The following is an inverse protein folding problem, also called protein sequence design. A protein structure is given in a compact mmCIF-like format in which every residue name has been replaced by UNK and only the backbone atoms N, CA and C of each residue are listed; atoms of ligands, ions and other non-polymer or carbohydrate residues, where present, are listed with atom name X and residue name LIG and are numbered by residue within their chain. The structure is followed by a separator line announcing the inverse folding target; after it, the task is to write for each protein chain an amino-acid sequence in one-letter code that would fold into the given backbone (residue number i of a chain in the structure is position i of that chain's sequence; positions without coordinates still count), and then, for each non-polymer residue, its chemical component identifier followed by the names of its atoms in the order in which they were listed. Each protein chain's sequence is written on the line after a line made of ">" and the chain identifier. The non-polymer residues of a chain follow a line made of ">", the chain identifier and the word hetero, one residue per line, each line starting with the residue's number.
data_IF_965402190111
#
_entry.id   IF_965402190111
#
_cell.length_a   1.000
_cell.length_b   1.000
_cell.length_c   1.000
_cell.angle_alpha   90.00
_cell.angle_beta   90.00
_cell.angle_gamma   90.00
#
_symmetry.space_group_name_H-M   'P 1'
#
loop_
_entity.id
_entity.type
_entity.pdbx_description
1 polymer ?
#
# COMPACT_ATOMS: atom_id res chain seq x y z
N UNK A 1 -7.19 -9.36 -14.29
CA UNK A 1 -6.16 -9.63 -13.60
C UNK A 1 -6.27 -11.10 -12.20
N UNK A 2 -5.02 -11.33 -11.70
CA UNK A 2 -5.34 -12.34 -10.85
C UNK A 2 -4.53 -11.86 -9.39
N UNK A 3 -4.86 -12.56 -8.23
CA UNK A 3 -3.88 -12.27 -7.16
C UNK A 3 -4.00 -13.42 -6.41
N UNK A 4 -2.65 -14.04 -5.82
CA UNK A 4 -2.42 -15.44 -5.02
C UNK A 4 -3.63 -14.80 -3.62
N UNK A 5 -3.71 -15.66 -3.46
CA UNK A 5 -4.43 -16.16 -2.04
C UNK A 5 -4.13 -16.68 -0.56
N UNK A 6 -2.72 -16.88 -0.63
CA UNK A 6 -1.54 -18.03 0.64
C UNK A 6 -1.24 -17.17 0.72
N UNK A 7 -1.41 -16.39 2.21
CA UNK A 7 -0.98 -15.33 3.37
C UNK A 7 -1.40 -13.95 2.70
N UNK A 8 -2.60 -14.16 1.64
CA UNK A 8 -2.63 -12.91 1.50
C UNK A 8 -4.22 -12.51 2.22
N UNK A 9 -5.47 -13.49 1.80
CA UNK A 9 -7.19 -13.96 2.05
C UNK A 9 -6.51 -14.91 3.54
N UNK A 10 -7.41 -14.74 4.28
CA UNK A 10 -7.58 -15.59 5.66
C UNK A 10 -9.24 -16.05 5.83
N UNK A 11 -9.38 -17.60 5.36
CA UNK A 11 -11.06 -18.16 4.84
C UNK A 11 -11.69 -17.54 6.58
N UNK A 12 -11.53 -17.22 7.85
CA UNK A 12 -12.06 -17.06 8.70
C UNK A 12 -12.41 -15.93 8.51
N UNK A 13 -11.74 -14.58 8.58
CA UNK A 13 -12.08 -13.34 8.72
C UNK A 13 -11.16 -12.19 7.61
N UNK A 14 -12.01 -11.46 7.54
CA UNK A 14 -11.17 -10.43 6.40
C UNK A 14 -11.76 -9.36 6.16
N UNK A 15 -11.35 -8.35 5.48
CA UNK A 15 -11.30 -7.38 5.03
C UNK A 15 -10.79 -6.94 3.39
N UNK A 16 -11.87 -6.79 2.42
CA UNK A 16 -11.11 -6.39 1.26
C UNK A 16 -11.71 -4.50 1.02
N UNK A 17 -10.77 -3.48 0.94
CA UNK A 17 -11.45 -2.10 0.71
C UNK A 17 -10.42 -2.03 -0.96
N UNK A 18 -11.32 -1.31 -1.88
CA UNK A 18 -10.93 -0.67 -2.74
C UNK A 18 -11.88 0.56 -3.35
N UNK A 19 -11.23 1.31 -4.32
CA UNK A 19 -12.26 1.88 -5.23
C UNK A 19 -12.53 1.31 -6.64
N UNK A 20 -13.99 1.55 -7.52
CA UNK A 20 -14.12 0.99 -8.40
C UNK A 20 -15.04 1.63 -9.51
N UNK A 21 -14.77 1.65 -10.50
CA UNK A 21 -15.07 2.81 -11.70
C UNK A 21 -15.82 1.79 -12.70
N UNK A 22 -17.10 1.02 -12.65
CA UNK A 22 -17.45 0.37 -13.21
C UNK A 22 -17.56 1.23 -14.75
N UNK A 23 -17.43 0.08 -16.07
CA UNK A 23 -17.15 1.09 -17.41
C UNK A 23 -18.69 0.24 -18.22
N UNK A 24 -19.12 -0.38 -17.44
CA UNK A 24 -20.72 -0.96 -17.54
C UNK A 24 -21.65 -1.43 -16.35
N UNK A 25 -22.97 -1.60 -16.25
CA UNK A 25 -23.35 -2.43 -15.92
C UNK A 25 -24.03 -3.17 -16.64
N UNK A 26 -24.14 -4.95 -16.26
CA UNK A 26 -25.00 -5.80 -16.71
C UNK A 26 -25.43 -6.85 -15.34
N UNK A 27 -26.03 -7.90 -15.53
CA UNK A 27 -26.33 -8.70 -14.81
C UNK A 27 -24.79 -9.90 -14.51
N UNK A 28 -24.73 -9.85 -12.92
CA UNK A 28 -23.46 -11.08 -12.90
C UNK A 28 -22.23 -9.99 -13.19
N UNK A 29 -22.17 -8.70 -13.36
CA UNK A 29 -20.53 -7.99 -13.25
C UNK A 29 -19.59 -8.04 -12.36
N UNK A 30 -18.82 -9.36 -12.38
CA UNK A 30 -17.86 -10.05 -11.43
C UNK A 30 -16.97 -9.65 -11.30
N UNK A 31 -16.76 -9.46 -9.49
CA UNK A 31 -15.28 -8.96 -8.88
C UNK A 31 -15.13 -10.07 -8.04
N UNK A 32 -13.57 -10.33 -7.31
CA UNK A 32 -13.23 -11.24 -6.37
C UNK A 32 -14.03 -12.38 -6.82
N UNK A 33 -14.35 -13.46 -7.72
CA UNK A 33 -15.21 -14.37 -7.93
C UNK A 33 -14.03 -15.75 -7.60
N UNK A 34 -14.39 -16.20 -6.84
CA UNK A 34 -13.67 -17.76 -6.72
C UNK A 34 -14.66 -19.01 -5.60
N UNK A 35 -14.64 -20.02 -6.31
CA UNK A 35 -15.37 -21.01 -5.80
C UNK A 35 -14.49 -21.82 -4.27
N UNK A 36 -15.82 -22.06 -3.33
CA UNK A 36 -15.08 -21.79 -1.86
C UNK A 36 -15.75 -23.00 -1.37
N UNK A 37 -15.88 -24.01 -0.17
CA UNK A 37 -16.02 -25.07 0.68
C UNK A 37 -17.18 -24.85 0.88
N UNK A 38 -17.52 -23.53 1.19
CA UNK A 38 -18.88 -22.88 1.74
C UNK A 38 -19.80 -22.26 0.52
N UNK A 39 -19.66 -22.08 -1.52
CA UNK A 39 -20.06 -21.81 -2.15
C UNK A 39 -19.16 -20.94 -2.65
N UNK A 40 -19.68 -19.51 -3.00
CA UNK A 40 -18.49 -18.85 -3.53
C UNK A 40 -18.22 -17.61 -2.57
N UNK A 41 -17.16 -16.93 -2.81
CA UNK A 41 -17.16 -15.41 -2.57
C UNK A 41 -17.10 -14.40 -3.59
N UNK A 42 -17.72 -13.94 -3.93
CA UNK A 42 -18.10 -12.92 -4.74
C UNK A 42 -18.72 -11.84 -4.60
N UNK A 43 -17.87 -10.57 -5.39
CA UNK A 43 -19.11 -9.31 -5.73
C UNK A 43 -19.16 -8.99 -6.71
N UNK A 44 -20.80 -8.84 -7.02
CA UNK A 44 -21.20 -8.67 -8.59
C UNK A 44 -22.41 -7.28 -8.22
N UNK A 45 -22.20 -6.97 -9.47
CA UNK A 45 -22.85 -5.65 -9.79
C UNK A 45 -24.04 -6.30 -11.10
N UNK A 46 -25.43 -5.71 -10.91
CA UNK A 46 -26.70 -5.96 -11.05
C UNK A 46 -26.89 -4.60 -12.67
N UNK A 47 -27.63 -4.87 -13.85
CA UNK A 47 -28.17 -4.07 -14.71
C UNK A 47 -28.54 -2.83 -13.71
N UNK A 48 -29.43 -3.07 -12.70
CA UNK A 48 -30.36 -2.12 -12.06
C UNK A 48 -29.50 -1.28 -11.03
N UNK A 49 -28.05 -1.52 -11.17
CA UNK A 49 -27.12 -1.18 -10.09
C UNK A 49 -27.01 -1.62 -8.95
N UNK A 50 -27.88 -2.03 -8.29
CA UNK A 50 -27.27 -3.06 -6.84
C UNK A 50 -25.86 -3.91 -7.25
N UNK A 51 -25.68 -3.50 -5.85
CA UNK A 51 -24.13 -4.71 -5.88
C UNK A 51 -24.91 -5.76 -4.41
N UNK A 52 -23.93 -7.27 -5.15
CA UNK A 52 -23.77 -8.37 -3.92
C UNK A 52 -22.56 -8.70 -3.76
N UNK A 53 -22.72 -8.53 -2.06
CA UNK A 53 -21.31 -9.62 -1.59
C UNK A 53 -21.74 -10.93 -1.44
N UNK A 54 -21.50 -12.20 -2.08
CA UNK A 54 -21.60 -13.61 -1.29
C UNK A 54 -20.02 -13.95 -0.81
N UNK A 55 -20.72 -14.77 0.43
CA UNK A 55 -19.75 -15.78 1.58
C UNK A 55 -20.50 -16.76 1.98
N UNK A 56 -20.83 -17.62 0.60
CA UNK A 56 -21.48 -18.35 0.82
C UNK A 56 -22.39 -18.81 -0.25
N UNK A 57 -23.56 -19.70 -0.35
CA UNK A 57 -24.15 -20.22 -1.03
C UNK A 57 -24.48 -19.25 -2.50
N UNK A 58 -24.65 -19.54 -3.86
CA UNK A 58 -25.72 -18.92 -4.57
C UNK A 58 -26.62 -17.90 -4.40
N UNK A 59 -26.55 -16.57 -4.20
CA UNK A 59 -27.48 -15.40 -4.35
C UNK A 59 -27.50 -15.34 -2.79
N UNK A 60 -26.91 -15.83 -1.57
CA UNK A 60 -27.06 -15.94 -0.32
C UNK A 60 -26.85 -14.71 0.64
N UNK A 61 -26.05 -13.84 0.02
CA UNK A 61 -24.94 -12.40 0.38
C UNK A 61 -26.43 -11.68 0.54
N UNK A 62 -24.95 -10.06 0.65
CA UNK A 62 -26.14 -8.58 0.77
C UNK A 62 -26.03 -8.60 -0.34
N UNK A 63 -27.55 -7.70 -0.47
CA UNK A 63 -27.80 -6.94 -1.65
C UNK A 63 -27.72 -5.10 -1.11
N UNK A 64 -27.43 -4.31 -1.57
CA UNK A 64 -28.16 -3.21 -1.69
C UNK A 64 -29.16 -2.64 -2.65
N UNK A 65 -29.73 -1.56 -2.09
CA UNK A 65 -30.80 -1.31 -3.06
C UNK A 65 -30.34 -0.89 -4.55
N UNK A 66 -31.29 -0.99 -5.29
CA UNK A 66 -31.56 -0.75 -6.59
C UNK A 66 -30.54 1.05 -7.04
N UNK A 67 -30.13 1.14 -8.04
CA UNK A 67 -29.44 2.66 -8.91
C UNK A 67 -28.42 3.13 -7.29
N UNK A 68 -27.72 1.96 -6.64
CA UNK A 68 -26.72 2.59 -5.84
C UNK A 68 -24.78 2.88 -6.92
N UNK A 69 -25.13 1.72 -7.46
CA UNK A 69 -23.72 1.69 -8.66
C UNK A 69 -24.13 2.34 -9.39
N UNK A 70 -23.13 3.27 -10.44
CA UNK A 70 -23.58 3.62 -11.19
C UNK A 70 -22.08 3.57 -12.25
N UNK A 71 -22.28 3.41 -13.44
CA UNK A 71 -21.68 3.10 -14.27
C UNK A 71 -21.13 4.70 -14.78
N UNK A 72 -19.47 4.44 -15.04
CA UNK A 72 -18.42 5.34 -14.78
C UNK A 72 -18.09 6.64 -13.73
N UNK A 73 -18.97 6.22 -12.57
CA UNK A 73 -18.52 6.78 -11.41
C UNK A 73 -18.02 6.15 -10.85
N UNK A 74 -16.85 6.31 -9.89
CA UNK A 74 -15.95 5.91 -9.32
C UNK A 74 -17.41 5.25 -7.72
N UNK A 75 -16.67 4.38 -7.00
CA UNK A 75 -17.41 3.54 -5.30
C UNK A 75 -16.32 3.31 -4.82
N UNK A 76 -16.27 3.59 -3.58
CA UNK A 76 -15.87 2.82 -2.27
C UNK A 76 -16.43 1.74 -2.05
N UNK A 77 -15.44 0.65 -2.12
CA UNK A 77 -16.48 -0.86 -1.83
C UNK A 77 -15.52 -1.35 -0.61
N UNK A 78 -15.96 -1.95 0.48
CA UNK A 78 -15.60 -2.77 1.50
C UNK A 78 -16.33 -4.45 1.45
N UNK A 79 -15.53 -5.03 1.12
CA UNK A 79 -16.14 -6.61 1.67
C UNK A 79 -15.58 -6.86 2.99
N UNK A 80 -16.27 -7.58 4.17
CA UNK A 80 -16.06 -7.91 5.65
C UNK A 80 -16.58 -9.07 5.49
N UNK A 81 -15.98 -9.95 6.18
CA UNK A 81 -17.08 -11.49 6.58
C UNK A 81 -15.68 -11.97 7.86
N UNK A 82 -16.43 -12.36 8.89
CA UNK A 82 -15.92 -13.21 10.02
C UNK A 82 -16.84 -13.78 10.67
N UNK A 83 -15.82 -15.18 11.03
CA UNK A 83 -16.25 -16.06 11.55
C UNK A 83 -16.75 -15.84 13.30
N UNK A 84 -16.00 -14.96 13.55
CA UNK A 84 -15.61 -14.56 15.41
C UNK A 84 -17.25 -13.94 15.08
N UNK A 85 -17.55 -12.68 14.81
CA UNK A 85 -18.89 -11.72 14.94
C UNK A 85 -20.28 -13.12 13.80
N UNK A 86 -19.86 -13.56 13.32
CA UNK A 86 -20.93 -14.61 12.24
C UNK A 86 -21.73 -13.44 10.99
N UNK A 87 -20.98 -12.79 10.71
CA UNK A 87 -21.66 -11.90 9.60
C UNK A 87 -20.85 -12.04 8.69
N UNK A 88 -21.32 -11.45 7.46
CA UNK A 88 -20.77 -10.84 6.37
C UNK A 88 -21.63 -9.53 5.96
N UNK A 89 -20.49 -8.57 5.63
CA UNK A 89 -21.34 -7.21 5.22
C UNK A 89 -20.03 -6.66 4.05
N UNK A 90 -21.48 -6.06 3.02
CA UNK A 90 -20.71 -5.09 2.17
C UNK A 90 -20.84 -3.14 2.54
N UNK A 91 -19.98 -2.85 2.55
CA UNK A 91 -20.40 -1.34 2.54
C UNK A 91 -19.98 -0.77 0.94
N UNK A 92 -21.04 0.05 0.81
CA UNK A 92 -21.09 0.99 -0.74
C UNK A 92 -20.74 2.28 -0.40
N UNK A 93 -20.05 3.46 -0.51
CA UNK A 93 -19.83 4.53 -0.05
C UNK A 93 -20.24 4.93 1.20
N UNK A 94 -19.32 4.42 1.94
CA UNK A 94 -19.70 4.15 3.95
C UNK A 94 -20.91 3.21 4.05
N UNK A 95 -21.86 3.75 2.98
CA UNK A 95 -23.34 3.04 3.92
C UNK A 95 -23.32 1.25 3.87
N UNK A 96 -23.48 1.08 5.09
CA UNK A 96 -22.98 -0.73 5.43
C UNK A 96 -24.49 -1.06 5.18
N UNK A 97 -24.19 -2.72 4.67
CA UNK A 97 -24.97 -3.19 4.49
C UNK A 97 -24.50 -4.82 5.09
N UNK A 98 -25.49 -5.81 5.88
CA UNK A 98 -24.97 -6.88 6.38
C UNK A 98 -25.89 -7.83 6.47
N UNK A 99 -25.67 -9.29 7.08
CA UNK A 99 -26.59 -10.42 6.95
C UNK A 99 -25.50 -11.40 7.72
N UNK A 100 -25.98 -12.41 8.70
CA UNK A 100 -25.31 -13.39 9.20
C UNK A 100 -24.30 -14.05 8.08
N UNK A 101 -23.49 -14.98 8.22
CA UNK A 101 -22.67 -16.23 7.32
C UNK A 101 -24.30 -17.14 6.71
N UNK A 102 -24.39 -17.50 5.91
CA UNK A 102 -25.74 -18.07 5.23
C UNK A 102 -25.19 -19.77 5.47
N UNK A 103 -23.84 -19.87 5.35
CA UNK A 103 -23.31 -21.08 5.89
C UNK A 103 -21.86 -21.32 6.19
N UNK A 104 -21.22 -20.55 7.10
CA UNK A 104 -20.28 -19.97 8.06
C UNK A 104 -19.15 -19.53 7.09
N UNK A 105 -17.85 -20.13 7.28
CA UNK A 105 -16.63 -19.45 6.46
C UNK A 105 -16.07 -21.01 5.99
N UNK A 106 -15.62 -20.99 4.34
CA UNK A 106 -14.85 -21.83 3.85
C UNK A 106 -13.74 -22.45 4.58
N UNK A 107 -13.22 -23.71 4.69
CA UNK A 107 -12.32 -23.96 5.45
C UNK A 107 -10.77 -23.35 4.58
N UNK A 108 -10.87 -23.72 2.92
CA UNK A 108 -9.75 -22.90 2.32
C UNK A 108 -10.00 -22.40 1.39
N UNK A 109 -9.56 -21.41 0.66
CA UNK A 109 -9.59 -20.76 -0.58
C UNK A 109 -8.44 -20.95 -1.69
N UNK A 110 -9.03 -21.13 -2.74
CA UNK A 110 -8.17 -21.43 -3.96
C UNK A 110 -6.43 -20.59 -3.85
N UNK A 111 -6.29 -21.51 -4.75
CA UNK A 111 -4.65 -20.44 -4.82
C UNK A 111 -4.61 -19.10 -5.57
N UNK A 112 -5.43 -18.26 -6.57
CA UNK A 112 -5.82 -17.62 -6.54
C UNK A 112 -7.33 -16.85 -6.89
N UNK A 113 -7.32 -15.73 -6.83
CA UNK A 113 -8.69 -15.05 -7.13
C UNK A 113 -8.59 -13.82 -8.38
N UNK A 114 -9.40 -14.28 -8.80
CA UNK A 114 -9.74 -12.79 -10.05
C UNK A 114 -10.42 -11.52 -9.86
N UNK A 115 -9.38 -10.42 -9.56
CA UNK A 115 -10.46 -9.45 -9.29
C UNK A 115 -11.47 -8.74 -9.89
N UNK A 116 -11.26 -8.58 -11.41
CA UNK A 116 -12.36 -8.66 -12.16
C UNK A 116 -12.42 -9.52 -13.22
N UNK A 117 -13.82 -10.26 -13.87
CA UNK A 117 -14.00 -11.41 -14.71
C UNK A 117 -14.04 -10.62 -15.99
N UNK A 118 -15.39 -10.64 -15.92
CA UNK A 118 -16.40 -10.65 -17.60
C UNK A 118 -16.37 -9.42 -17.91
N UNK A 119 -16.59 -8.25 -17.11
CA UNK A 119 -16.49 -7.14 -17.92
C UNK A 119 -15.68 -6.12 -17.02
N UNK A 120 -15.32 -4.99 -18.04
CA UNK A 120 -13.90 -4.20 -17.78
C UNK A 120 -14.49 -3.15 -16.77
N UNK A 121 -13.54 -2.98 -15.48
CA UNK A 121 -13.86 -1.51 -14.90
C UNK A 121 -12.41 -1.30 -14.45
N UNK A 122 -12.40 0.44 -13.52
CA UNK A 122 -11.21 0.74 -13.36
C UNK A 122 -11.10 0.15 -11.72
N UNK A 123 -9.71 -0.24 -11.14
CA UNK A 123 -9.57 -0.60 -10.16
C UNK A 123 -8.72 0.61 -9.30
N UNK A 124 -9.00 0.85 -8.23
CA UNK A 124 -7.57 2.11 -7.28
C UNK A 124 -8.19 1.78 -5.98
N UNK A 125 -6.64 1.87 -5.00
CA UNK A 125 -6.53 1.89 -3.66
C UNK A 125 -6.84 0.49 -3.18
N UNK A 126 -6.40 -0.23 -3.79
CA UNK A 126 -7.00 -1.72 -3.12
C UNK A 126 -5.81 -2.19 -1.71
N UNK A 127 -6.82 -2.11 -1.21
CA UNK A 127 -6.18 -3.19 0.10
C UNK A 127 -6.97 -4.28 0.53
N UNK A 128 -5.90 -5.73 1.23
CA UNK A 128 -6.89 -6.43 1.73
C UNK A 128 -5.86 -6.91 3.13
N UNK A 129 -6.86 -7.27 3.86
CA UNK A 129 -6.24 -6.88 5.29
C UNK A 129 -7.03 -9.02 6.15
N UNK A 130 -6.26 -9.36 6.92
CA UNK A 130 -6.06 -10.73 7.25
C UNK A 130 -6.90 -10.49 8.86
N UNK A 131 -7.74 -9.52 8.64
CA UNK A 131 -8.71 -9.20 9.97
C UNK A 131 -10.12 -8.51 9.55
N UNK A 132 -10.69 -8.57 10.34
CA UNK A 132 -12.31 -7.81 10.29
C UNK A 132 -11.80 -6.44 11.03
N UNK A 133 -11.85 -5.08 9.84
CA UNK A 133 -11.72 -4.03 10.34
C UNK A 133 -13.16 -3.48 10.58
N UNK A 134 -13.09 -2.63 11.62
CA UNK A 134 -14.38 -1.85 12.47
C UNK A 134 -15.58 -1.35 11.82
N UNK A 135 -16.36 -0.64 11.68
CA UNK A 135 -17.32 0.20 10.62
C UNK A 135 -16.58 1.51 11.05
N UNK A 136 -16.07 2.13 12.34
CA UNK A 136 -15.16 2.85 12.19
C UNK A 136 -14.06 3.10 10.86
N UNK A 137 -13.51 2.39 11.60
CA UNK A 137 -11.99 2.15 10.42
C UNK A 137 -12.45 1.99 8.78
N UNK A 138 -13.39 1.39 8.97
CA UNK A 138 -13.79 1.76 6.97
C UNK A 138 -14.82 2.91 6.52
N UNK A 139 -15.36 3.75 7.67
CA UNK A 139 -15.76 5.00 7.37
C UNK A 139 -14.51 5.91 7.41
N UNK A 140 -13.72 5.59 8.56
CA UNK A 140 -12.99 7.07 8.27
C UNK A 140 -12.10 6.61 6.96
N UNK A 141 -11.66 5.44 6.45
CA UNK A 141 -10.81 5.52 5.12
C UNK A 141 -11.75 5.63 3.80
N UNK A 142 -13.14 5.50 3.75
CA UNK A 142 -14.01 6.07 2.84
C UNK A 142 -14.18 7.64 2.43
N UNK A 143 -14.23 8.37 4.06
CA UNK A 143 -14.34 10.05 4.16
C UNK A 143 -13.15 10.29 3.80
N UNK A 144 -12.07 9.98 4.15
CA UNK A 144 -10.27 10.32 4.06
C UNK A 144 -9.78 10.72 2.33
N UNK A 145 -10.31 10.01 1.74
CA UNK A 145 -10.27 10.21 0.17
C UNK A 145 -8.53 10.23 -0.12
N UNK A 146 -7.90 9.69 0.83
CA UNK A 146 -6.33 9.50 1.03
C UNK A 146 -5.58 8.15 0.29
N UNK A 147 -4.88 7.71 -0.01
CA UNK A 147 -4.78 5.92 0.53
C UNK A 147 -4.47 5.24 1.73
N UNK A 148 -5.25 4.04 1.12
CA UNK A 148 -5.79 3.18 2.26
C UNK A 148 -4.07 3.46 3.39
N UNK A 149 -3.84 3.35 4.46
CA UNK A 149 -3.21 3.02 5.64
C UNK A 149 -2.48 1.68 5.55
N UNK A 150 -1.58 1.34 5.32
CA UNK A 150 -0.48 -0.32 6.20
C UNK A 150 -0.31 -0.43 6.94
N UNK A 151 -0.78 -1.07 8.06
CA UNK A 151 -0.58 -1.63 9.08
C UNK A 151 -0.44 -3.02 9.24
N UNK A 152 0.29 -3.88 10.65
CA UNK A 152 0.45 -4.88 10.93
C UNK A 152 -0.14 -5.98 10.00
N UNK A 153 -1.66 -5.71 9.65
CA UNK A 153 -2.87 -6.51 9.94
C UNK A 153 -3.26 -6.36 8.16
N UNK A 154 -2.39 -5.55 7.59
CA UNK A 154 -2.10 -5.76 5.73
C UNK A 154 -1.75 -6.20 5.30
N UNK A 155 -2.26 -7.09 4.57
CA UNK A 155 -1.71 -8.58 3.61
C UNK A 155 -1.20 -8.18 2.11
N UNK A 156 -2.31 -7.35 1.68
CA UNK A 156 -1.76 -7.00 0.42
C UNK A 156 -2.10 -5.55 -0.02
N UNK A 157 -1.67 -4.45 -0.89
CA UNK A 157 -1.78 -3.67 -1.38
C UNK A 157 -1.18 -3.10 -2.72
N UNK A 158 -2.29 -2.52 -3.43
CA UNK A 158 -1.96 -1.68 -4.68
C UNK A 158 -2.80 -0.36 -4.78
N UNK A 159 -2.16 0.74 -4.57
CA UNK A 159 -1.80 2.15 -4.55
C UNK A 159 -2.39 2.80 -5.60
N UNK A 160 -2.11 2.51 -7.00
CA UNK A 160 -2.32 2.53 -8.41
C UNK A 160 -1.90 4.22 -8.59
N UNK A 161 -0.80 4.91 -7.44
CA UNK A 161 -0.83 6.11 -7.46
C UNK A 161 0.56 6.87 -8.68
N UNK A 162 1.06 5.94 -9.51
CA UNK A 162 2.10 6.33 -10.63
C UNK A 162 3.41 6.45 -9.19
N UNK A 163 3.30 5.98 -8.21
CA UNK A 163 4.80 6.30 -6.75
C UNK A 163 5.21 4.97 -7.42
N UNK A 164 5.06 3.87 -7.76
CA UNK A 164 6.26 3.04 -7.96
C UNK A 164 7.76 3.22 -7.92
N UNK A 165 8.47 3.48 -7.19
CA UNK A 165 10.14 4.22 -7.14
C UNK A 165 11.05 2.67 -6.91
N UNK A 166 10.59 1.81 -8.01
CA UNK A 166 11.86 0.91 -8.21
C UNK A 166 13.34 1.54 -8.72
N UNK A 167 14.22 1.31 -7.86
CA UNK A 167 15.84 1.81 -8.17
C UNK A 167 16.29 3.28 -8.33
N UNK A 168 15.25 4.26 -7.71
CA UNK A 168 14.62 5.73 -7.54
C UNK A 168 14.39 6.32 -6.45
N UNK A 169 15.63 6.45 -5.59
CA UNK A 169 15.39 7.11 -4.28
C UNK A 169 15.82 5.92 -3.34
N UNK A 170 16.59 6.62 -2.38
CA UNK A 170 17.93 5.88 -1.23
C UNK A 170 18.86 6.92 -0.96
N UNK A 171 19.44 6.43 0.24
CA UNK A 171 20.32 6.91 0.70
C UNK A 171 21.50 6.10 1.28
N UNK A 172 23.04 6.29 0.94
CA UNK A 172 23.86 5.60 1.56
C UNK A 172 24.23 5.99 2.65
N UNK A 173 24.71 5.63 4.05
CA UNK A 173 25.44 6.28 4.76
C UNK A 173 26.45 5.05 4.86
N UNK A 174 28.23 6.02 5.09
CA UNK A 174 28.62 5.22 5.01
C UNK A 174 29.01 4.87 6.21
N UNK A 175 30.43 3.78 6.61
CA UNK A 175 30.85 3.38 7.73
C UNK A 175 31.46 4.48 8.29
N UNK A 176 31.65 4.73 9.77
CA UNK A 176 32.06 5.99 10.43
C UNK A 176 34.14 5.64 9.90
N UNK A 177 34.35 6.63 9.61
CA UNK A 177 35.78 6.71 9.15
C UNK A 177 36.82 7.24 10.24
N UNK A 178 37.70 7.02 11.18
CA UNK A 178 38.08 7.04 12.18
C UNK A 178 39.04 8.05 11.67
N UNK A 179 39.14 9.53 11.97
CA UNK A 179 40.14 10.10 11.53
C UNK A 179 41.31 10.53 12.62
N UNK A 180 41.65 9.72 13.95
CA UNK A 180 43.02 9.99 14.86
C UNK A 180 44.08 9.91 14.50
N UNK A 181 44.19 9.41 13.32
CA UNK A 181 45.68 9.75 12.79
C UNK A 181 46.01 10.95 11.99
N UNK A 182 44.87 11.53 11.52
CA UNK A 182 45.18 13.00 11.37
C UNK A 182 46.18 14.02 12.04
N UNK A 183 45.66 13.76 13.57
CA UNK A 183 45.93 14.96 14.20
C UNK A 183 45.52 15.90 14.36
N UNK A 184 45.96 17.20 14.23
CA UNK A 184 45.46 18.69 13.79
C UNK A 184 45.09 18.82 12.26
N UNK A 185 43.69 19.28 11.70
CA UNK A 185 43.68 19.25 10.02
C UNK A 185 44.87 20.73 9.80
N UNK A 186 45.05 20.31 8.63
CA UNK A 186 46.09 21.53 7.80
C UNK A 186 44.64 22.22 7.06
N UNK A 187 44.07 21.11 6.44
CA UNK A 187 43.03 21.50 5.71
C UNK A 187 41.73 20.62 5.41
N UNK A 188 40.42 21.03 4.71
CA UNK A 188 39.95 20.07 4.02
C UNK A 188 38.87 20.08 2.97
N UNK A 189 39.09 18.35 2.24
CA UNK A 189 38.09 18.37 0.82
C UNK A 189 37.28 17.43 0.77
N UNK A 190 36.43 17.48 -0.23
CA UNK A 190 36.14 16.37 -0.45
C UNK A 190 35.39 16.82 -2.03
N UNK A 191 35.45 15.38 -2.91
CA UNK A 191 35.15 15.16 -4.09
C UNK A 191 34.04 13.72 -4.64
N UNK A 192 33.57 13.85 -5.40
CA UNK A 192 33.06 12.67 -6.37
C UNK A 192 32.38 12.74 -8.07
N UNK A 193 32.72 11.31 -8.49
CA UNK A 193 32.20 11.74 -9.87
C UNK A 193 30.93 11.26 -9.88
N UNK A 194 29.85 11.71 -10.98
CA UNK A 194 28.87 11.56 -10.87
C UNK A 194 28.83 10.48 -12.71
N UNK A 195 28.24 9.62 -12.50
CA UNK A 195 27.38 9.30 -13.43
C UNK A 195 27.23 9.83 -14.84
N UNK A 196 27.02 9.77 -15.65
CA UNK A 196 25.97 10.17 -17.22
C UNK A 196 24.70 9.88 -16.83
N UNK A 197 24.12 9.28 -16.08
CA UNK A 197 22.86 9.04 -15.66
C UNK A 197 22.11 9.40 -15.44
N UNK A 198 22.10 10.94 -15.24
CA UNK A 198 21.37 12.13 -15.55
C UNK A 198 20.41 12.11 -14.15
N UNK A 199 21.20 11.33 -13.12
CA UNK A 199 20.50 11.35 -11.51
C UNK A 199 21.20 12.60 -10.51
N UNK A 200 20.67 13.38 -10.55
CA UNK A 200 21.03 14.43 -9.40
C UNK A 200 21.65 13.51 -7.79
N UNK A 201 22.91 13.91 -6.92
CA UNK A 201 22.94 13.43 -5.96
C UNK A 201 23.39 14.26 -5.24
N UNK A 202 22.92 14.74 -4.00
CA UNK A 202 23.22 15.10 -2.97
C UNK A 202 23.90 14.41 -1.80
N UNK A 203 25.04 14.98 -1.48
CA UNK A 203 26.10 14.48 -0.15
C UNK A 203 26.02 15.57 0.97
N UNK A 204 26.23 14.68 1.93
CA UNK A 204 26.05 15.56 3.43
C UNK A 204 27.28 14.60 4.04
N UNK A 205 28.06 15.20 4.74
CA UNK A 205 29.09 14.96 5.68
C UNK A 205 28.99 15.20 7.17
N UNK A 206 29.16 14.24 8.53
CA UNK A 206 28.91 14.57 9.72
C UNK A 206 30.11 14.46 10.42
N UNK A 207 30.65 15.27 11.41
CA UNK A 207 31.24 14.20 12.63
C UNK A 207 30.42 13.92 13.68
N UNK A 208 31.30 13.35 14.41
CA UNK A 208 30.60 12.73 15.36
C UNK A 208 30.04 13.89 16.50
N UNK A 209 30.45 14.92 16.30
CA UNK A 209 30.15 15.91 17.67
C UNK A 209 28.99 17.17 16.87
N UNK A 210 28.84 16.50 15.78
CA UNK A 210 27.45 17.45 15.06
C UNK A 210 26.41 16.28 15.06
N UNK A 211 25.17 17.14 15.76
CA UNK A 211 23.84 16.77 15.54
C UNK A 211 23.27 16.39 14.10
N UNK A 212 23.70 17.27 13.26
CA UNK A 212 22.66 17.75 12.26
C UNK A 212 23.95 17.17 10.79
N UNK A 213 23.83 16.58 10.10
CA UNK A 213 24.31 16.47 8.64
C UNK A 213 24.70 17.88 8.14
N UNK A 214 25.59 17.97 7.54
CA UNK A 214 25.84 19.83 6.40
C UNK A 214 26.25 19.07 5.25
N UNK A 215 24.97 19.89 4.35
CA UNK A 215 25.08 19.07 2.88
C UNK A 215 26.75 19.83 2.66
N UNK A 216 27.48 19.05 1.86
CA UNK A 216 28.61 19.41 0.69
C UNK A 216 28.48 19.60 -0.66
N UNK A 217 29.63 20.40 -0.85
CA UNK A 217 29.65 20.40 -2.28
C UNK A 217 30.74 19.33 -3.47
N UNK A 218 30.39 19.61 -4.25
CA UNK A 218 31.38 18.53 -5.35
C UNK A 218 32.73 18.83 -5.48
N UNK A 219 33.86 19.01 -5.00
CA UNK A 219 34.79 19.59 -5.04
C UNK A 219 35.27 20.72 -3.89
N UNK A 220 34.15 20.38 -3.05
CA UNK A 220 34.45 21.72 -1.49
C UNK A 220 35.04 21.10 -0.30
N UNK A 221 34.79 21.21 0.72
CA UNK A 221 34.93 21.60 2.42
C UNK A 221 34.32 20.25 3.08
N UNK A 222 34.65 19.61 4.00
CA UNK A 222 33.95 18.65 4.94
C UNK A 222 34.03 19.92 5.71
N UNK A 223 32.68 19.61 6.82
CA UNK A 223 32.45 20.29 7.70
C UNK A 223 33.68 20.41 9.28
N UNK A 224 34.65 20.41 8.73
CA UNK A 224 36.28 20.70 9.47
C UNK A 224 37.28 21.65 8.44
N UNK A 225 37.78 22.20 9.91
CA UNK A 225 38.54 23.51 9.53
C UNK A 225 39.65 23.40 9.80
N UNK A 226 40.90 24.05 9.07
CA UNK A 226 42.30 24.13 9.32
C UNK A 226 42.43 24.76 10.98
N UNK A 227 43.22 23.87 12.08
CA UNK A 227 43.05 24.15 13.25
C UNK A 227 42.57 22.84 14.07
N UNK A 228 41.60 22.48 13.22
CA UNK A 228 40.66 21.48 14.07
C UNK A 228 41.40 20.13 14.45
N UNK A 229 41.56 19.79 15.78
CA UNK A 229 41.96 18.51 16.14
C UNK A 229 41.21 17.37 16.04
N UNK A 230 41.16 16.46 15.12
CA UNK A 230 40.62 15.18 15.04
C UNK A 230 41.26 14.01 15.65
N UNK A 231 41.83 13.71 16.50
CA UNK A 231 42.25 12.72 17.03
C UNK A 231 40.96 12.06 18.18
N UNK A 232 40.39 11.10 17.70
CA UNK A 232 39.41 10.22 18.59
C UNK A 232 38.31 10.86 17.85
N UNK A 233 38.09 11.78 16.51
CA UNK A 233 36.68 11.86 15.86
C UNK A 233 36.36 10.58 14.89
N UNK A 234 35.58 10.95 14.33
CA UNK A 234 34.62 10.30 13.49
C UNK A 234 33.92 10.78 12.45
N UNK A 235 34.37 10.40 10.77
CA UNK A 235 33.16 11.29 9.93
C UNK A 235 32.64 10.24 9.44
N UNK A 236 31.31 10.48 8.73
CA UNK A 236 30.62 10.09 8.15
C UNK A 236 29.76 10.65 7.00
N UNK A 237 29.40 9.74 5.85
CA UNK A 237 29.09 10.71 4.27
C UNK A 237 27.88 9.93 4.45
N UNK A 238 26.87 10.53 3.93
CA UNK A 238 25.70 10.43 3.36
C UNK A 238 25.52 10.83 2.09
N UNK A 239 24.50 10.13 0.41
CA UNK A 239 24.26 10.07 -0.22
C UNK A 239 23.17 10.43 -0.62
N UNK A 240 22.01 11.28 -1.01
CA UNK A 240 20.92 11.40 -1.39
C UNK A 240 20.24 11.09 -2.98
N UNK A 241 19.75 10.33 -2.78
CA UNK A 241 19.64 10.21 -4.84
C UNK A 241 18.67 11.37 -4.38
N UNK A 242 18.47 12.27 -5.79
CA UNK A 242 17.47 13.07 -6.09
C UNK A 242 17.11 12.88 -7.73
N UNK A 243 15.51 12.85 -7.86
CA UNK A 243 15.03 13.16 -9.33
C UNK A 243 15.08 14.33 -10.03
N UNK A 244 15.92 14.31 -10.84
CA UNK A 244 15.15 15.49 -11.74
C UNK A 244 14.44 15.74 -11.92
N UNK A 245 13.09 16.59 -11.93
CA UNK A 245 11.75 16.78 -12.23
C UNK A 245 11.80 17.42 -13.75
#
# INVERSE_FOLDING_TARGET
>A
MKIPTAGILNPQEGTIEFRVKPLVLKDWNNYFYMLTSNGRFLLFFCANGSACFDYGPDNSGVFTSSNIIRVNNWHYIALRWSVTIGKQALFVNGIKYEKNLPNGVATSFPSTVSIVNNYSALIDTLRISNRTRTDEEIMEAYQSEQALPVDEWTTYKLNFDNNLNFGQGGYYISPEFDLSAVGTAATSAISWQEDADGIQRTVYAKLDNQTNWVEVINGGKLPINAGDLLTGRKLQLKTKLLKVV
#
